data_IF_279275438793
#
_entry.id   IF_279275438793
#
_cell.length_a   1.000
_cell.length_b   1.000
_cell.length_c   1.000
_cell.angle_alpha   90.00
_cell.angle_beta   90.00
_cell.angle_gamma   90.00
#
_symmetry.space_group_name_H-M   'P 1'
#
loop_
_entity.id
_entity.type
_entity.pdbx_description
1 polymer ?
#
# COMPACT_ATOMS: atom_id res chain seq x y z
N UNK A 1 -9.63 -15.90 -9.31
CA UNK A 1 -8.62 -14.94 -8.83
C UNK A 1 -7.44 -15.82 -8.72
N UNK A 2 -6.37 -14.85 -9.82
CA UNK A 2 -5.14 -15.27 -9.72
C UNK A 2 -4.54 -15.86 -8.43
N UNK A 3 -4.10 -16.63 -7.90
CA UNK A 3 -3.15 -16.90 -6.63
C UNK A 3 -2.12 -15.75 -6.32
N UNK A 4 -1.83 -15.30 -5.43
CA UNK A 4 -0.58 -14.26 -5.09
C UNK A 4 0.75 -15.09 -5.06
N UNK A 5 1.65 -14.16 -5.57
CA UNK A 5 3.43 -14.74 -5.87
C UNK A 5 3.86 -14.57 -3.81
N UNK A 6 4.66 -15.49 -4.20
CA UNK A 6 5.49 -15.16 -2.15
C UNK A 6 7.22 -15.60 -3.13
N UNK A 7 7.89 -14.77 -2.33
CA UNK A 7 9.24 -15.19 -2.56
C UNK A 7 9.51 -15.35 -1.00
N UNK A 8 10.15 -16.75 -0.70
CA UNK A 8 11.14 -16.94 -0.07
C UNK A 8 12.99 -17.05 -0.08
N UNK A 9 13.26 -16.41 0.45
CA UNK A 9 14.53 -16.26 1.07
C UNK A 9 15.39 -16.62 1.80
N UNK A 10 15.77 -17.71 1.92
CA UNK A 10 16.28 -18.36 3.15
C UNK A 10 17.68 -19.52 2.49
N UNK A 11 18.69 -19.48 3.24
CA UNK A 11 19.78 -20.37 3.57
C UNK A 11 19.50 -21.69 3.50
N UNK A 12 18.82 -22.13 4.68
CA UNK A 12 18.13 -23.80 4.64
C UNK A 12 17.18 -24.14 4.35
N UNK A 13 17.35 -25.31 3.60
CA UNK A 13 16.84 -26.02 2.61
C UNK A 13 15.59 -26.81 3.04
N UNK A 14 15.62 -27.12 4.56
CA UNK A 14 14.42 -27.59 5.26
C UNK A 14 13.07 -26.22 5.56
N UNK A 15 13.99 -25.35 6.24
CA UNK A 15 13.09 -24.40 6.43
C UNK A 15 12.09 -23.84 5.03
N UNK A 16 13.06 -23.60 3.72
CA UNK A 16 12.06 -23.79 2.56
C UNK A 16 11.20 -24.44 2.08
N UNK A 17 11.78 -25.99 2.46
CA UNK A 17 10.93 -26.30 1.68
C UNK A 17 9.16 -26.84 2.74
N UNK A 18 9.89 -26.73 4.20
CA UNK A 18 8.86 -25.89 5.12
C UNK A 18 7.73 -25.16 4.61
N UNK A 19 7.99 -24.35 4.72
CA UNK A 19 7.56 -23.00 4.00
C UNK A 19 6.73 -22.92 2.49
N UNK A 20 7.33 -23.99 1.84
CA UNK A 20 6.83 -23.78 0.36
C UNK A 20 5.50 -24.68 0.90
N UNK A 21 5.47 -25.91 1.64
CA UNK A 21 4.42 -27.20 1.99
C UNK A 21 3.49 -26.55 2.63
N UNK A 22 3.63 -25.46 3.18
CA UNK A 22 2.64 -24.37 4.08
C UNK A 22 1.81 -23.44 3.20
N UNK A 23 2.29 -23.22 2.17
CA UNK A 23 1.95 -21.84 1.37
C UNK A 23 1.63 -22.62 -0.29
N UNK A 24 2.29 -23.23 -0.64
CA UNK A 24 1.43 -24.04 -1.85
C UNK A 24 0.38 -24.71 -2.45
N UNK A 25 -0.46 -24.89 -1.06
CA UNK A 25 -2.18 -25.07 -1.30
C UNK A 25 -2.53 -23.90 -2.28
N UNK A 26 -1.86 -22.26 -1.26
CA UNK A 26 -3.10 -20.74 -1.35
C UNK A 26 -2.62 -19.75 -2.58
N UNK A 27 -0.97 -19.99 -2.52
CA UNK A 27 -0.24 -19.36 -3.27
C UNK A 27 0.70 -19.73 -4.39
N UNK A 28 1.46 -19.26 -5.18
CA UNK A 28 2.49 -19.65 -6.33
C UNK A 28 3.79 -19.02 -5.13
N UNK A 29 4.58 -19.96 -5.02
CA UNK A 29 5.88 -19.65 -3.85
C UNK A 29 7.20 -19.97 -5.02
N UNK A 30 7.87 -19.16 -4.58
CA UNK A 30 9.16 -19.59 -5.25
C UNK A 30 10.25 -19.21 -4.45
N UNK A 31 11.39 -20.16 -4.44
CA UNK A 31 12.36 -20.22 -3.15
C UNK A 31 13.65 -19.88 -4.03
N UNK A 32 14.40 -19.17 -3.14
CA UNK A 32 16.02 -18.77 -3.46
C UNK A 32 17.08 -18.94 -2.22
N UNK A 33 18.23 -19.77 -2.57
CA UNK A 33 18.68 -20.06 -1.30
C UNK A 33 19.95 -18.87 -0.90
N UNK A 34 19.70 -17.89 -1.73
CA UNK A 34 20.82 -17.04 -1.08
C UNK A 34 19.94 -15.25 -1.54
N UNK A 35 20.57 -14.45 -1.43
CA UNK A 35 20.09 -12.92 -1.64
C UNK A 35 20.27 -12.83 -3.31
N UNK A 36 21.56 -13.23 -3.26
CA UNK A 36 21.92 -12.86 -4.86
C UNK A 36 20.75 -13.44 -6.29
N UNK A 37 19.87 -14.85 -5.68
CA UNK A 37 19.22 -15.60 -6.43
C UNK A 37 17.45 -15.16 -6.45
N UNK A 38 17.31 -14.52 -4.99
CA UNK A 38 16.23 -13.65 -4.93
C UNK A 38 16.45 -12.25 -5.58
N UNK A 39 17.15 -11.47 -5.29
CA UNK A 39 17.37 -10.27 -6.35
C UNK A 39 17.50 -10.93 -8.09
N UNK A 40 17.97 -11.48 -8.34
CA UNK A 40 17.69 -12.22 -9.51
C UNK A 40 15.93 -12.21 -10.21
N UNK A 41 15.39 -12.45 -9.28
CA UNK A 41 14.01 -13.45 -9.40
C UNK A 41 13.20 -11.38 -9.08
N UNK A 42 13.95 -11.02 -7.96
CA UNK A 42 13.43 -9.43 -8.41
C UNK A 42 13.79 -8.49 -10.01
N UNK A 43 14.36 -8.89 -10.25
CA UNK A 43 14.73 -8.36 -11.77
C UNK A 43 13.43 -9.12 -12.78
N UNK A 44 13.08 -9.53 -12.76
CA UNK A 44 11.87 -10.12 -13.95
C UNK A 44 10.55 -9.21 -13.95
N UNK A 45 9.89 -9.30 -14.99
CA UNK A 45 8.77 -8.88 -15.37
C UNK A 45 7.80 -8.61 -14.03
N UNK A 46 7.72 -9.95 -13.57
CA UNK A 46 6.33 -10.63 -12.71
C UNK A 46 6.92 -10.72 -11.35
N UNK A 47 6.65 -9.51 -10.16
CA UNK A 47 7.31 -9.43 -9.30
C UNK A 47 6.61 -10.14 -8.17
N UNK A 48 7.28 -10.43 -7.07
CA UNK A 48 6.42 -10.98 -5.96
C UNK A 48 5.45 -10.15 -5.25
N UNK A 49 4.27 -10.73 -4.47
CA UNK A 49 3.48 -9.79 -3.58
C UNK A 49 3.85 -9.43 -2.67
N UNK A 50 4.53 -10.49 -1.79
CA UNK A 50 5.20 -10.79 -0.76
C UNK A 50 6.70 -11.06 -0.67
N UNK A 51 7.39 -10.75 0.40
CA UNK A 51 8.58 -11.62 0.43
C UNK A 51 8.79 -12.03 1.52
N UNK A 52 8.96 -13.21 1.89
CA UNK A 52 9.61 -13.76 3.27
C UNK A 52 11.32 -14.22 3.07
N UNK A 53 11.79 -13.17 4.23
CA UNK A 53 13.28 -12.83 3.89
C UNK A 53 13.87 -13.60 5.84
N UNK A 54 14.68 -14.69 5.75
CA UNK A 54 15.53 -14.99 6.58
C UNK A 54 16.74 -13.58 7.00
N UNK A 55 16.38 -13.61 8.22
CA UNK A 55 17.69 -12.51 8.83
C UNK A 55 19.40 -12.81 8.72
N UNK A 56 19.45 -14.33 9.18
CA UNK A 56 20.59 -15.08 9.30
C UNK A 56 21.17 -16.51 7.99
N UNK A 57 21.82 -14.68 6.91
CA UNK A 57 22.27 -15.95 6.07
C UNK A 57 23.54 -15.51 6.09
N UNK A 58 24.73 -16.73 5.24
CA UNK A 58 25.78 -16.31 5.07
C UNK A 58 25.80 -15.41 3.61
N UNK A 59 27.16 -14.55 3.85
CA UNK A 59 27.66 -13.81 3.11
C UNK A 59 27.26 -12.02 2.82
N UNK A 60 25.59 -12.57 3.40
CA UNK A 60 24.63 -10.79 3.10
C UNK A 60 23.26 -11.10 4.37
N UNK A 61 23.12 -10.56 5.59
CA UNK A 61 21.94 -10.37 6.36
C UNK A 61 20.97 -9.95 5.76
N UNK A 62 19.64 -10.67 5.83
CA UNK A 62 18.62 -10.08 5.91
C UNK A 62 18.26 -8.06 5.59
N UNK A 63 18.88 -7.80 6.77
CA UNK A 63 18.81 -6.59 6.87
C UNK A 63 19.63 -5.79 5.97
N UNK A 64 20.91 -6.21 5.31
CA UNK A 64 21.26 -5.50 4.07
C UNK A 64 20.36 -5.96 3.12
N UNK A 65 20.09 -7.40 2.99
CA UNK A 65 19.31 -7.11 1.68
C UNK A 65 18.04 -6.44 1.40
N UNK A 66 17.17 -6.61 2.71
CA UNK A 66 16.02 -5.61 2.72
C UNK A 66 16.17 -4.38 2.12
N UNK A 67 17.46 -3.55 2.50
CA UNK A 67 17.95 -2.46 2.17
C UNK A 67 18.32 -2.23 0.57
N UNK A 68 18.58 -3.43 0.11
CA UNK A 68 19.01 -3.40 -1.15
C UNK A 68 17.94 -3.20 -2.48
N UNK A 69 16.24 -4.35 -1.46
CA UNK A 69 15.41 -4.23 -2.10
C UNK A 69 14.54 -3.11 -2.02
N UNK A 70 14.74 -2.40 -1.21
CA UNK A 70 14.02 -0.82 -1.24
C UNK A 70 14.65 0.24 -2.11
N UNK A 71 16.30 -0.35 -2.48
CA UNK A 71 16.26 1.00 -3.39
C UNK A 71 15.85 0.46 -4.76
N UNK A 72 15.64 -0.51 -4.75
CA UNK A 72 14.89 -0.66 -5.87
C UNK A 72 13.39 -0.33 -6.72
N UNK A 73 13.21 0.37 -6.79
CA UNK A 73 12.17 1.29 -7.11
C UNK A 73 10.74 0.27 -7.24
N UNK A 74 10.78 -0.64 -8.37
CA UNK A 74 9.75 -1.64 -9.09
C UNK A 74 9.19 -2.38 -7.46
N UNK A 75 10.14 -2.59 -6.49
CA UNK A 75 10.76 -3.54 -5.00
C UNK A 75 9.94 -2.55 -3.78
N UNK A 76 10.31 -1.67 -4.01
CA UNK A 76 10.53 -0.28 -2.31
C UNK A 76 9.10 -0.89 -1.68
N UNK A 77 7.38 -0.79 -2.34
CA UNK A 77 6.73 -1.45 -1.57
C UNK A 77 6.34 -2.49 -1.14
N UNK A 78 6.97 -3.38 -2.00
CA UNK A 78 6.30 -4.98 -1.39
C UNK A 78 6.64 -5.11 -0.30
N UNK A 79 5.72 -5.71 0.07
CA UNK A 79 5.69 -6.22 1.48
C UNK A 79 7.07 -7.17 1.99
N UNK A 80 8.08 -7.33 3.13
CA UNK A 80 8.98 -7.94 3.47
C UNK A 80 8.32 -8.32 5.00
N UNK A 81 8.49 -9.80 5.09
CA UNK A 81 7.83 -10.08 6.44
C UNK A 81 9.42 -11.64 6.54
N UNK A 82 10.42 -10.98 7.69
CA UNK A 82 11.59 -11.02 8.03
C UNK A 82 10.80 -12.63 8.90
N UNK A 83 11.82 -14.30 8.75
CA UNK A 83 11.65 -14.71 9.22
C UNK A 83 12.91 -15.04 10.08
N UNK A 84 12.64 -15.26 11.76
CA UNK A 84 14.22 -15.05 12.29
C UNK A 84 13.99 -15.86 13.17
N UNK A 85 15.26 -16.76 13.80
CA UNK A 85 15.47 -17.51 14.83
C UNK A 85 16.03 -16.53 16.13
N UNK A 86 16.21 -15.75 15.98
CA UNK A 86 16.49 -14.12 16.42
C UNK A 86 15.78 -13.90 17.64
N UNK A 87 15.23 -14.25 18.89
CA UNK A 87 14.38 -14.00 20.22
C UNK A 87 14.90 -12.51 20.52
N UNK A 88 15.64 -11.86 20.00
CA UNK A 88 16.06 -10.45 20.49
C UNK A 88 15.26 -9.44 20.12
N UNK A 89 14.45 -8.91 20.81
CA UNK A 89 13.63 -7.64 21.10
C UNK A 89 14.08 -6.34 19.77
N UNK A 90 15.83 -6.31 19.79
CA UNK A 90 16.63 -4.88 19.46
C UNK A 90 16.36 -5.75 17.48
N UNK A 91 16.49 -7.02 17.25
CA UNK A 91 16.32 -7.16 15.70
C UNK A 91 15.31 -6.88 15.59
N UNK A 92 14.25 -7.24 16.39
CA UNK A 92 12.68 -6.75 15.80
C UNK A 92 12.80 -5.18 15.67
N UNK A 93 12.99 -4.43 16.39
CA UNK A 93 12.79 -2.81 16.18
C UNK A 93 13.88 -2.46 14.98
N UNK A 94 15.33 -3.27 14.54
CA UNK A 94 15.85 -2.53 13.58
C UNK A 94 15.01 -3.09 12.63
N UNK A 95 14.75 -4.12 12.19
CA UNK A 95 13.67 -4.67 11.17
C UNK A 95 12.74 -3.77 10.82
N UNK A 96 11.81 -3.34 11.66
CA UNK A 96 10.46 -2.50 11.57
C UNK A 96 11.15 -0.74 10.99
N UNK A 97 12.16 -0.34 11.66
CA UNK A 97 12.76 0.70 11.38
C UNK A 97 13.18 0.73 9.85
N UNK A 98 14.12 -0.14 9.30
CA UNK A 98 14.37 -0.60 8.02
C UNK A 98 13.57 -0.69 6.79
N UNK A 99 11.79 -0.56 7.70
CA UNK A 99 10.92 -1.10 6.98
C UNK A 99 10.27 -2.39 6.34
N UNK A 100 10.58 -3.31 7.40
CA UNK A 100 10.32 -4.45 7.16
C UNK A 100 8.50 -4.42 7.35
N UNK A 101 7.69 -4.79 6.82
CA UNK A 101 6.27 -4.82 7.18
C UNK A 101 6.17 -6.00 8.50
N UNK A 102 6.58 -6.69 8.87
CA UNK A 102 6.57 -7.39 9.95
C UNK A 102 7.50 -9.05 10.69
N UNK A 103 7.89 -9.58 11.00
CA UNK A 103 8.46 -10.67 11.59
C UNK A 103 7.39 -11.96 12.21
N UNK A 104 8.64 -13.15 11.89
CA UNK A 104 7.79 -14.66 12.11
C UNK A 104 8.96 -14.86 12.85
N UNK A 105 8.86 -15.77 14.08
CA UNK A 105 9.95 -16.48 14.37
C UNK A 105 10.19 -17.84 14.43
N UNK A 106 11.41 -18.58 14.14
CA UNK A 106 11.51 -19.94 13.56
C UNK A 106 11.36 -20.68 14.79
N UNK A 107 11.25 -21.57 15.03
CA UNK A 107 10.15 -22.68 14.24
C UNK A 107 8.86 -21.66 13.97
N UNK A 108 8.46 -21.64 13.39
CA UNK A 108 6.98 -20.75 12.83
C UNK A 108 5.63 -21.76 12.97
N UNK A 109 4.63 -21.66 13.98
CA UNK A 109 3.61 -22.20 13.39
C UNK A 109 2.69 -21.62 12.24
N UNK A 110 2.26 -22.75 11.25
CA UNK A 110 1.87 -22.41 9.45
C UNK A 110 0.36 -21.73 10.05
N UNK A 111 -0.26 -21.80 10.99
CA UNK A 111 -1.85 -20.61 11.06
C UNK A 111 -1.46 -19.32 11.21
N UNK A 112 -0.10 -18.85 12.10
CA UNK A 112 0.56 -17.49 12.33
C UNK A 112 0.72 -16.86 11.45
N UNK A 113 1.68 -17.95 10.02
CA UNK A 113 2.53 -17.25 9.22
C UNK A 113 1.50 -16.98 7.69
N UNK A 114 0.26 -18.23 7.85
CA UNK A 114 -0.35 -17.64 6.94
C UNK A 114 -1.07 -16.34 6.87
N UNK A 115 -1.70 -16.10 8.42
CA UNK A 115 -2.29 -15.11 8.94
C UNK A 115 -1.58 -13.73 8.87
N UNK A 116 -0.04 -14.04 8.95
CA UNK A 116 0.66 -12.11 8.71
C UNK A 116 1.09 -12.02 7.25
N UNK A 117 0.89 -13.23 6.73
CA UNK A 117 0.98 -13.01 5.15
C UNK A 117 -0.55 -12.56 4.48
N UNK A 118 -1.64 -12.95 4.57
CA UNK A 118 -2.80 -12.34 4.49
C UNK A 118 -2.98 -11.03 4.78
N UNK A 119 -2.75 -10.62 5.88
CA UNK A 119 -2.76 -9.16 6.96
C UNK A 119 -1.90 -8.35 5.69
N UNK A 120 -0.63 -9.04 5.05
CA UNK A 120 0.00 -7.74 4.67
C UNK A 120 -0.57 -7.94 3.10
N UNK A 121 -0.38 -8.70 2.36
CA UNK A 121 -0.91 -8.50 1.12
C UNK A 121 -2.36 -8.03 0.63
N UNK A 122 -3.38 -8.08 1.73
CA UNK A 122 -4.44 -6.58 1.97
C UNK A 122 -4.15 -5.47 2.61
N UNK A 123 -3.24 -5.58 3.36
CA UNK A 123 -2.81 -4.15 3.73
C UNK A 123 -2.10 -3.13 2.35
N UNK A 124 -0.75 -4.42 1.56
CA UNK A 124 -0.93 -3.38 0.20
C UNK A 124 -1.32 -3.36 -0.86
N UNK A 125 -2.54 -4.17 -0.82
CA UNK A 125 -3.64 -3.96 -1.81
C UNK A 125 -4.44 -2.99 -1.84
N UNK A 126 -4.61 -2.46 -0.50
CA UNK A 126 -5.17 -1.51 -0.10
C UNK A 126 -4.51 -0.17 -0.27
N UNK A 127 -3.13 -0.60 0.21
CA UNK A 127 -1.94 1.11 -0.73
C UNK A 127 -1.98 1.01 -1.51
N UNK A 128 -1.82 0.46 -3.00
CA UNK A 128 -1.63 0.16 -4.60
C UNK A 128 -3.00 0.67 -5.20
N UNK A 129 -4.13 0.40 -4.32
CA UNK A 129 -6.12 0.71 -4.64
C UNK A 129 -5.92 2.40 -4.29
N UNK A 130 -5.70 2.72 -3.06
CA UNK A 130 -5.32 4.46 -2.70
C UNK A 130 -4.29 5.44 -3.15
N UNK A 131 -3.50 4.65 -3.96
CA UNK A 131 -1.83 5.42 -4.63
C UNK A 131 -2.53 5.21 -6.28
N UNK A 132 -3.34 4.36 -6.95
CA UNK A 132 -3.98 4.22 -7.85
C UNK A 132 -4.89 5.53 -8.33
N UNK A 133 -5.88 5.85 -7.04
CA UNK A 133 -6.74 7.05 -6.86
C UNK A 133 -5.71 8.15 -6.40
N UNK A 134 -5.03 8.40 -5.99
CA UNK A 134 -4.27 9.74 -6.10
C UNK A 134 -3.55 9.99 -7.36
N UNK A 135 -3.29 9.43 -7.52
CA UNK A 135 -2.55 9.15 -9.66
C UNK A 135 -3.87 9.65 -10.43
N UNK A 136 -4.87 8.82 -10.32
CA UNK A 136 -5.86 9.18 -11.20
C UNK A 136 -6.05 10.30 -10.87
N UNK A 137 -6.34 11.31 -9.54
CA UNK A 137 -6.58 12.30 -9.19
C UNK A 137 -5.69 13.66 -9.16
N UNK A 138 -4.17 13.18 -9.22
CA UNK A 138 -3.32 13.85 -9.84
C UNK A 138 -3.29 14.83 -11.15
N UNK A 139 -3.57 14.03 -11.92
CA UNK A 139 -4.41 14.59 -13.64
C UNK A 139 -5.57 15.50 -13.55
N UNK A 140 -5.93 15.56 -12.52
CA UNK A 140 -7.15 16.86 -12.67
C UNK A 140 -6.55 18.19 -12.65
N UNK A 141 -6.38 18.49 -13.14
CA UNK A 141 -6.36 20.33 -13.18
C UNK A 141 -6.80 20.89 -13.05
N UNK A 142 -7.43 21.51 -12.23
CA UNK A 142 -8.42 22.25 -11.52
C UNK A 142 -7.95 23.72 -11.98
N UNK A 143 -9.19 24.66 -12.47
CA UNK A 143 -9.40 25.81 -13.27
C UNK A 143 -9.58 26.66 -11.60
N UNK A 144 -8.36 26.92 -11.05
CA UNK A 144 -8.63 27.84 -10.11
C UNK A 144 -9.05 29.52 -10.43
N UNK A 145 -9.30 29.70 -11.60
CA UNK A 145 -9.42 31.09 -11.91
C UNK A 145 -11.08 30.66 -12.23
N UNK A 146 -11.29 30.03 -12.60
CA UNK A 146 -12.73 29.60 -12.40
C UNK A 146 -13.54 29.64 -11.30
N UNK A 147 -12.77 29.48 -10.23
CA UNK A 147 -13.46 29.40 -9.06
C UNK A 147 -13.64 30.34 -7.98
N UNK A 148 -12.61 31.32 -8.52
CA UNK A 148 -12.53 32.64 -8.21
C UNK A 148 -13.23 34.17 -8.73
N UNK A 149 -14.05 33.36 -10.54
CA UNK A 149 -14.11 34.50 -11.17
C UNK A 149 -15.78 34.17 -11.34
N UNK A 150 -16.03 33.73 -10.42
CA UNK A 150 -17.91 33.65 -10.82
C UNK A 150 -18.77 34.16 -9.30
N UNK A 151 -17.91 34.71 -8.55
CA UNK A 151 -18.50 35.43 -7.30
C UNK A 151 -19.08 34.12 -6.22
N UNK A 152 -18.60 33.36 -6.31
CA UNK A 152 -18.37 32.17 -5.50
C UNK A 152 -17.43 32.04 -4.98
N UNK A 153 -17.96 32.77 -4.10
CA UNK A 153 -16.16 32.03 -2.64
C UNK A 153 -16.33 31.30 -1.85
N UNK A 154 -15.73 29.77 -2.00
CA UNK A 154 -15.72 28.78 -1.30
C UNK A 154 -14.92 29.60 -0.21
N UNK A 155 -15.01 28.92 1.12
CA UNK A 155 -13.67 28.92 2.09
C UNK A 155 -12.95 27.92 1.87
N UNK A 156 -11.60 28.26 2.51
CA UNK A 156 -10.66 27.06 2.26
C UNK A 156 -11.16 25.82 2.76
N UNK A 157 -11.66 25.33 3.47
CA UNK A 157 -12.80 23.74 4.10
C UNK A 157 -13.14 23.41 3.05
N UNK A 158 -14.50 24.31 2.75
CA UNK A 158 -15.41 24.12 0.94
C UNK A 158 -14.53 23.75 0.22
N UNK A 159 -13.41 24.45 -0.20
CA UNK A 159 -12.47 24.21 -1.18
C UNK A 159 -11.72 22.78 -1.39
N UNK A 160 -11.29 22.58 0.08
CA UNK A 160 -10.99 21.12 0.16
C UNK A 160 -11.61 20.21 -0.34
N UNK A 161 -13.15 20.10 0.44
CA UNK A 161 -14.06 19.39 0.56
C UNK A 161 -14.48 19.14 -0.89
N UNK A 162 -14.86 19.95 -1.77
CA UNK A 162 -15.33 20.33 -3.45
C UNK A 162 -14.24 19.87 -4.40
N UNK A 163 -12.90 19.83 -3.91
CA UNK A 163 -11.69 18.86 -4.72
C UNK A 163 -12.18 17.62 -4.29
N UNK A 164 -12.27 17.14 -3.15
CA UNK A 164 -11.94 15.65 -3.01
C UNK A 164 -13.48 15.11 -3.17
N UNK A 165 -14.34 16.14 -3.38
CA UNK A 165 -15.94 15.62 -4.12
C UNK A 165 -15.86 15.34 -5.75
N UNK A 166 -15.05 16.41 -6.21
CA UNK A 166 -14.53 16.19 -7.47
C UNK A 166 -13.64 15.05 -7.94
N UNK A 167 -12.92 14.50 -7.12
CA UNK A 167 -12.21 13.37 -7.20
C UNK A 167 -12.92 12.23 -7.21
N UNK A 168 -14.09 12.22 -6.78
CA UNK A 168 -15.19 11.18 -6.75
C UNK A 168 -15.67 10.39 -5.79
N UNK A 169 -14.38 10.90 -4.29
CA UNK A 169 -14.42 10.35 -3.01
C UNK A 169 -16.43 10.06 -2.40
N UNK A 170 -16.71 9.44 -2.10
CA UNK A 170 -18.12 9.76 -1.12
C UNK A 170 -17.99 10.40 0.17
N UNK A 171 -19.10 10.73 1.24
CA UNK A 171 -18.70 11.63 1.65
C UNK A 171 -18.41 10.97 3.01
N UNK A 172 -18.63 9.52 3.44
CA UNK A 172 -17.86 8.63 4.10
C UNK A 172 -16.04 9.05 3.74
N UNK A 173 -15.60 8.60 2.59
CA UNK A 173 -14.36 8.33 2.71
C UNK A 173 -13.78 9.81 2.93
N UNK A 174 -14.38 10.76 2.45
CA UNK A 174 -14.16 12.16 2.87
C UNK A 174 -13.68 12.44 4.69
N UNK A 175 -15.02 12.15 4.99
CA UNK A 175 -14.61 12.55 6.82
C UNK A 175 -13.67 11.73 7.15
N UNK A 176 -13.75 10.82 6.73
CA UNK A 176 -12.31 9.67 7.06
C UNK A 176 -10.94 10.17 7.05
N UNK A 177 -11.06 10.64 5.50
CA UNK A 177 -9.25 11.21 5.21
C UNK A 177 -8.94 12.70 5.59
N UNK A 178 -10.34 13.33 6.01
CA UNK A 178 -10.25 14.88 6.63
C UNK A 178 -10.05 14.71 8.43
N UNK A 179 -10.69 13.81 8.94
CA UNK A 179 -10.96 13.23 10.58
C UNK A 179 -12.06 14.18 10.85
N UNK A 180 -12.83 13.99 9.70
CA UNK A 180 -13.93 14.74 10.43
C UNK A 180 -15.54 13.99 10.35
N UNK A 181 -16.39 14.19 11.27
CA UNK A 181 -17.77 13.36 10.81
C UNK A 181 -18.31 13.53 10.02
N UNK A 182 -19.16 12.43 9.61
CA UNK A 182 -20.05 11.95 7.98
C UNK A 182 -20.96 13.31 8.42
N UNK A 183 -21.78 13.80 9.23
CA UNK A 183 -22.47 14.57 8.90
C UNK A 183 -22.38 16.34 9.18
N UNK A 184 -20.95 16.73 9.10
CA UNK A 184 -20.36 17.65 9.09
C UNK A 184 -20.10 17.66 7.65
N UNK A 185 -19.33 16.83 7.24
CA UNK A 185 -19.27 16.30 5.68
C UNK A 185 -20.26 16.73 4.32
N UNK A 186 -21.34 16.06 5.04
CA UNK A 186 -22.66 15.89 4.20
C UNK A 186 -23.27 17.30 4.22
N UNK A 187 -23.20 18.29 5.34
CA UNK A 187 -23.53 19.26 5.44
C UNK A 187 -22.88 20.43 4.59
N UNK A 188 -21.69 20.55 4.52
CA UNK A 188 -20.80 21.45 3.45
C UNK A 188 -20.85 20.65 2.18
N UNK A 189 -21.44 19.53 2.10
CA UNK A 189 -21.43 19.25 0.67
C UNK A 189 -22.77 19.54 -0.13
N UNK A 190 -23.89 19.82 1.00
CA UNK A 190 -24.81 20.52 0.80
C UNK A 190 -24.49 22.18 0.44
N UNK A 191 -24.09 22.84 1.42
CA UNK A 191 -23.66 24.41 1.03
C UNK A 191 -22.90 24.35 -0.14
N UNK A 192 -21.93 23.40 -0.99
CA UNK A 192 -21.19 23.47 -1.76
C UNK A 192 -22.18 23.32 -3.11
N UNK A 193 -22.77 22.71 -2.72
CA UNK A 193 -23.56 22.39 -4.34
C UNK A 193 -24.95 23.92 -4.15
N UNK A 194 -25.18 24.28 -3.25
CA UNK A 194 -26.10 25.21 -3.11
C UNK A 194 -25.67 26.92 -3.53
N UNK A 195 -24.21 26.91 -3.48
CA UNK A 195 -23.25 28.21 -3.88
C UNK A 195 -23.39 27.67 -5.37
N UNK A 196 -23.19 26.61 -5.65
CA UNK A 196 -22.89 26.63 -7.59
C UNK A 196 -24.51 26.18 -8.30
N UNK A 197 -25.33 26.37 -7.71
CA UNK A 197 -26.98 26.03 -7.95
C UNK A 197 -27.31 24.63 -8.50
N UNK A 198 -26.42 23.61 -8.22
CA UNK A 198 -26.04 22.28 -8.58
C UNK A 198 -27.25 21.14 -7.34
N UNK A 199 -28.23 20.50 -8.34
CA UNK A 199 -29.33 19.24 -7.17
C UNK A 199 -28.40 17.96 -7.41
N UNK A 200 -27.35 17.89 -7.98
CA UNK A 200 -26.55 16.77 -7.74
C UNK A 200 -24.96 16.40 -7.68
N UNK A 201 -24.27 16.07 -7.09
CA UNK A 201 -22.81 15.85 -6.45
C UNK A 201 -21.69 15.60 -8.21
N UNK A 202 -22.45 15.14 -8.81
CA UNK A 202 -21.01 14.75 -10.12
C UNK A 202 -21.62 16.36 -10.97
N UNK A 203 -22.24 17.13 -10.73
CA UNK A 203 -22.45 18.06 -11.80
C UNK A 203 -21.45 19.27 -11.20
N UNK A 204 -20.65 18.89 -10.02
CA UNK A 204 -19.88 19.63 -8.99
C UNK A 204 -18.35 19.82 -10.33
N UNK A 205 -18.41 18.78 -11.32
CA UNK A 205 -16.97 18.64 -11.39
C UNK A 205 -16.79 19.05 -12.88
N UNK A 206 -17.36 19.94 -13.70
CA UNK A 206 -17.13 21.27 -14.69
C UNK A 206 -16.97 22.13 -14.42
N UNK A 207 -17.75 22.63 -12.92
CA UNK A 207 -17.22 23.81 -12.24
C UNK A 207 -15.61 23.63 -11.63
N UNK A 208 -14.64 22.49 -11.68
CA UNK A 208 -13.58 22.65 -10.68
C UNK A 208 -12.21 22.33 -11.89
N UNK A 209 -13.01 21.54 -13.08
CA UNK A 209 -11.67 21.03 -14.28
C UNK A 209 -11.55 21.94 -15.43
N UNK A 210 -9.93 22.08 -16.01
CA UNK A 210 -10.20 23.02 -17.38
C UNK A 210 -10.72 21.95 -18.12
N UNK A 211 -11.70 22.30 -18.93
CA UNK A 211 -12.51 22.22 -20.36
C UNK A 211 -10.62 21.60 -21.35
N UNK A 212 -10.79 20.56 -22.14
CA UNK A 212 -9.60 20.67 -22.61
C UNK A 212 -9.67 20.98 -24.26
#
# INVERSE_FOLDING_TARGET
MDKKKILIIDDDKMLLNQAAAILTPDYYVTLAKTVSQGMEFLQRPHKPDLILLDIMMPEMDGFEALALIRKQMDCAEIPVIYLTSMDAPQAEVRGLKLGAADYVTKPFVAEVLLLRIEKHLVLSEKDKQLHQIRQSNASIEFDLDKLTSAGRILTEQELVIAKLIVTGMSNHQIAEHLNLSYQYIKNKAHCINEKYGISRREALRPFFMKED
#
